data_IF_625710615391
#
_entry.id   IF_625710615391
#
_cell.length_a   1.000
_cell.length_b   1.000
_cell.length_c   1.000
_cell.angle_alpha   90.00
_cell.angle_beta   90.00
_cell.angle_gamma   90.00
#
_symmetry.space_group_name_H-M   'P 1'
#
loop_
_entity.id
_entity.type
_entity.pdbx_description
1 polymer ?
#
# COMPACT_ATOMS: atom_id res chain seq x y z
N UNK A 1 26.34 -3.16 -27.30
CA UNK A 1 25.33 -2.49 -27.76
C UNK A 1 24.95 -2.00 -26.37
N UNK A 2 24.67 -0.77 -25.86
CA UNK A 2 24.32 -0.35 -24.81
C UNK A 2 22.82 -0.33 -24.15
N UNK A 3 22.90 -1.17 -23.09
CA UNK A 3 21.63 -1.61 -22.81
C UNK A 3 20.58 -0.89 -22.79
N UNK A 4 19.46 -0.35 -23.14
CA UNK A 4 18.71 0.40 -23.00
C UNK A 4 18.10 0.56 -21.31
N UNK A 5 17.89 1.64 -20.42
CA UNK A 5 17.43 1.54 -19.31
C UNK A 5 16.65 2.06 -19.40
N UNK A 6 15.49 1.70 -18.07
CA UNK A 6 14.76 2.69 -17.89
C UNK A 6 14.26 2.62 -16.70
N UNK A 7 13.35 3.83 -15.79
CA UNK A 7 13.04 3.94 -14.76
C UNK A 7 12.19 5.18 -14.43
N UNK A 8 11.43 5.17 -12.87
CA UNK A 8 10.69 6.35 -12.75
C UNK A 8 11.49 6.81 -11.60
N UNK A 9 11.13 8.16 -11.67
CA UNK A 9 11.29 8.71 -10.02
C UNK A 9 10.58 8.28 -8.80
N UNK A 10 11.03 7.75 -7.98
CA UNK A 10 10.12 7.44 -6.71
C UNK A 10 11.28 7.45 -5.69
N UNK A 11 10.70 6.67 -4.12
CA UNK A 11 11.03 6.81 -3.07
C UNK A 11 10.22 6.08 -2.30
N UNK A 12 11.09 5.66 -1.07
CA UNK A 12 10.39 4.96 -0.37
C UNK A 12 10.14 5.89 0.89
N UNK A 13 8.63 6.14 1.68
CA UNK A 13 8.69 6.37 3.19
C UNK A 13 9.28 5.68 3.75
N UNK A 14 10.12 6.00 4.96
CA UNK A 14 10.52 4.88 5.87
C UNK A 14 10.65 5.59 7.54
N UNK A 15 10.98 4.75 8.80
CA UNK A 15 11.26 5.79 10.15
C UNK A 15 11.98 4.65 10.52
N UNK A 16 12.57 5.18 11.94
CA UNK A 16 13.13 4.29 12.91
C UNK A 16 12.06 2.97 13.40
N UNK A 17 10.68 3.17 13.40
CA UNK A 17 10.17 2.34 14.18
C UNK A 17 8.51 2.72 13.49
N UNK A 18 7.53 1.67 13.82
CA UNK A 18 6.19 1.58 13.73
C UNK A 18 5.60 3.06 14.64
N UNK A 19 4.45 3.64 13.82
CA UNK A 19 4.08 4.34 14.73
C UNK A 19 4.22 6.09 14.49
N UNK A 20 5.05 5.95 13.86
CA UNK A 20 6.36 7.16 13.12
C UNK A 20 5.25 8.38 12.56
N UNK A 21 4.11 7.96 12.33
CA UNK A 21 3.58 8.82 10.94
C UNK A 21 3.96 8.71 9.66
N UNK A 22 4.48 7.77 9.11
CA UNK A 22 4.51 7.13 7.69
C UNK A 22 3.73 7.37 7.01
N UNK A 23 2.30 6.54 7.53
CA UNK A 23 0.60 6.50 6.83
C UNK A 23 0.16 7.78 6.10
N UNK A 24 0.16 8.95 7.62
CA UNK A 24 -0.13 9.76 7.25
C UNK A 24 0.47 10.47 6.09
N UNK A 25 2.43 10.52 6.18
CA UNK A 25 3.14 11.20 5.50
C UNK A 25 2.75 10.37 3.83
N UNK A 26 2.64 9.46 3.69
CA UNK A 26 2.59 9.14 2.18
C UNK A 26 1.63 8.58 1.55
N UNK A 27 0.34 9.47 2.58
CA UNK A 27 -1.08 9.83 1.69
C UNK A 27 -1.25 10.93 0.93
N UNK A 28 -0.80 11.91 2.38
CA UNK A 28 -0.29 13.21 2.07
C UNK A 28 0.65 13.79 0.89
N UNK A 29 1.21 12.93 0.53
CA UNK A 29 2.58 13.20 -0.29
C UNK A 29 2.00 12.45 -1.83
N UNK A 30 1.42 11.12 -1.44
CA UNK A 30 0.65 11.10 -2.74
C UNK A 30 -0.63 11.74 -3.25
N UNK A 31 -0.82 12.29 -2.51
CA UNK A 31 -2.56 13.07 -2.55
C UNK A 31 -2.05 14.39 -3.20
N UNK A 32 -0.83 15.22 -2.31
CA UNK A 32 -0.35 16.22 -2.77
C UNK A 32 0.56 16.36 -4.37
N UNK A 33 1.31 15.25 -4.81
CA UNK A 33 1.86 15.21 -5.92
C UNK A 33 0.21 15.07 -7.12
N UNK A 34 -0.36 14.38 -6.72
CA UNK A 34 -1.95 13.93 -7.54
C UNK A 34 -2.52 15.61 -8.11
N UNK A 35 -3.14 16.29 -6.74
CA UNK A 35 -3.38 17.86 -6.40
C UNK A 35 -2.40 18.10 -7.58
N UNK A 36 -1.07 18.24 -7.85
CA UNK A 36 0.24 18.68 -9.11
C UNK A 36 -0.17 18.40 -10.03
N UNK A 37 -0.99 17.03 -11.14
CA UNK A 37 -1.46 16.75 -11.53
C UNK A 37 -0.13 15.65 -12.18
N UNK A 38 0.41 15.15 -11.29
CA UNK A 38 1.34 14.15 -11.31
C UNK A 38 0.58 13.02 -11.45
N UNK A 39 0.86 12.32 -12.22
CA UNK A 39 0.59 10.80 -12.42
C UNK A 39 1.37 9.95 -10.88
N UNK A 40 0.78 9.42 -9.59
CA UNK A 40 1.49 9.25 -8.41
C UNK A 40 1.23 7.79 -8.84
N UNK A 41 2.17 6.86 -8.67
CA UNK A 41 1.94 4.94 -8.25
C UNK A 41 2.75 4.68 -7.33
N UNK A 42 0.85 4.53 -6.60
CA UNK A 42 1.39 4.39 -5.03
C UNK A 42 1.57 3.06 -4.51
N UNK A 43 2.43 2.58 -3.91
CA UNK A 43 2.77 1.41 -3.51
C UNK A 43 2.55 0.91 -1.79
N UNK A 44 2.59 -0.18 -1.17
CA UNK A 44 2.72 -0.69 0.13
C UNK A 44 3.74 -1.61 -0.08
N UNK A 45 5.12 -1.34 0.58
CA UNK A 45 5.70 -2.37 1.21
C UNK A 45 5.52 -3.49 2.72
N UNK A 46 5.29 -5.39 2.06
CA UNK A 46 4.53 -6.01 2.95
C UNK A 46 2.48 -5.68 2.45
N UNK A 47 2.55 -6.88 3.03
CA UNK A 47 1.11 -7.43 2.85
C UNK A 47 -0.09 -6.66 3.33
N UNK A 48 -0.01 -5.36 3.43
CA UNK A 48 -1.08 -4.72 4.21
C UNK A 48 -1.97 -4.28 3.51
N UNK A 49 -3.55 -4.44 3.44
CA UNK A 49 -4.94 -3.69 2.96
C UNK A 49 -5.09 -2.80 2.90
N UNK A 50 -4.89 -2.06 4.40
CA UNK A 50 -5.67 -0.91 4.81
C UNK A 50 -4.82 0.09 4.44
N UNK A 51 -3.51 -0.12 4.71
CA UNK A 51 -2.63 1.09 4.41
C UNK A 51 -2.51 1.08 2.51
N UNK A 52 -2.49 0.42 1.39
CA UNK A 52 -2.59 0.16 0.55
C UNK A 52 -3.93 0.47 -0.01
N UNK A 53 -5.36 0.42 1.07
CA UNK A 53 -6.48 1.11 0.47
C UNK A 53 -6.46 2.58 0.34
N UNK A 54 -6.19 2.91 1.63
CA UNK A 54 -5.88 4.52 1.93
C UNK A 54 -4.76 4.96 0.56
N UNK A 55 -3.82 4.53 0.31
CA UNK A 55 -3.01 5.34 -0.86
C UNK A 55 -3.51 4.64 -1.95
N UNK A 56 -4.19 3.70 -2.49
CA UNK A 56 -5.08 3.68 -3.78
C UNK A 56 -6.28 5.12 -4.07
N UNK A 57 -6.48 5.45 -2.73
CA UNK A 57 -7.99 6.32 -3.01
C UNK A 57 -7.14 7.84 -2.80
N UNK A 58 -5.75 8.11 -2.33
CA UNK A 58 -4.87 9.47 -1.84
C UNK A 58 -4.28 9.61 -3.35
N UNK A 59 -3.98 8.68 -4.24
CA UNK A 59 -3.18 8.45 -5.49
C UNK A 59 -4.20 8.90 -6.50
N UNK A 60 -5.27 7.68 -6.25
CA UNK A 60 -6.80 7.48 -7.57
C UNK A 60 -6.48 6.78 -8.92
N UNK A 61 -5.34 5.47 -8.14
CA UNK A 61 -5.23 4.36 -8.49
C UNK A 61 -4.86 3.25 -8.28
N UNK A 62 -4.44 1.93 -8.36
CA UNK A 62 -4.48 1.03 -7.69
C UNK A 62 -3.11 0.84 -6.94
N UNK A 63 -2.95 0.51 -5.62
CA UNK A 63 -1.66 0.49 -4.83
C UNK A 63 -1.25 -0.83 -4.86
N UNK A 64 -0.17 -1.16 -5.13
CA UNK A 64 0.50 -2.57 -5.41
C UNK A 64 1.72 -2.82 -3.84
N UNK A 65 1.27 -4.31 -3.89
CA UNK A 65 1.92 -4.93 -2.56
C UNK A 65 3.51 -4.75 -3.32
N UNK A 66 4.48 -4.65 -2.30
CA UNK A 66 6.12 -5.09 -2.66
C UNK A 66 6.45 -5.85 -1.54
N UNK A 67 6.60 -7.40 -1.45
CA UNK A 67 6.77 -7.79 -0.39
C UNK A 67 7.24 -9.35 -0.83
N UNK A 68 9.04 -8.97 -0.82
CA UNK A 68 9.95 -9.64 -1.06
C UNK A 68 9.76 -11.35 -0.53
N UNK A 69 8.91 -11.18 0.80
CA UNK A 69 8.69 -12.54 1.80
C UNK A 69 7.75 -13.54 0.98
N UNK A 70 6.66 -12.73 0.20
CA UNK A 70 5.26 -13.45 -0.39
C UNK A 70 5.66 -13.89 -1.56
N UNK A 71 6.15 -13.13 -2.49
CA UNK A 71 6.85 -12.92 -3.54
C UNK A 71 8.29 -13.21 -3.71
N UNK A 72 8.94 -13.79 -5.16
CA UNK A 72 10.74 -13.39 -5.29
C UNK A 72 10.88 -11.91 -5.53
N UNK A 73 11.80 -11.65 -5.40
CA UNK A 73 12.81 -10.48 -5.88
C UNK A 73 12.76 -10.07 -7.02
N UNK A 74 12.44 -10.57 -7.95
CA UNK A 74 12.00 -10.46 -9.53
C UNK A 74 10.71 -10.07 -9.74
N UNK A 75 10.03 -10.77 -9.27
CA UNK A 75 8.59 -10.34 -9.33
C UNK A 75 7.74 -9.03 -8.45
N UNK A 76 9.14 -8.87 -7.70
CA UNK A 76 8.90 -7.24 -6.58
C UNK A 76 9.19 -6.30 -7.86
N UNK A 77 10.48 -6.71 -8.35
CA UNK A 77 10.54 -5.93 -9.32
C UNK A 77 9.87 -5.61 -10.75
N UNK A 78 9.85 -6.82 -11.15
CA UNK A 78 8.76 -6.42 -12.01
C UNK A 78 7.16 -6.05 -12.20
N UNK A 79 6.65 -6.53 -10.74
CA UNK A 79 5.09 -5.46 -10.86
C UNK A 79 5.65 -3.99 -10.27
N UNK A 80 7.07 -3.11 -9.89
CA UNK A 80 7.26 -2.22 -9.19
C UNK A 80 7.25 -1.69 -11.37
N UNK A 81 8.27 -1.93 -11.79
CA UNK A 81 8.62 -1.43 -13.21
C UNK A 81 7.05 -1.42 -14.19
N UNK A 82 6.26 -2.56 -13.97
CA UNK A 82 5.03 -2.73 -14.64
C UNK A 82 4.26 -1.36 -14.48
N UNK A 83 3.98 -0.87 -13.15
CA UNK A 83 3.33 -0.02 -12.72
C UNK A 83 3.61 1.37 -12.23
N UNK A 84 5.10 1.43 -13.04
CA UNK A 84 5.80 2.60 -13.09
C UNK A 84 5.83 3.20 -14.45
N UNK A 85 6.83 2.85 -14.70
CA UNK A 85 7.43 2.84 -16.66
C UNK A 85 6.69 2.57 -17.52
N UNK A 86 5.88 1.24 -17.06
CA UNK A 86 4.92 0.98 -18.60
C UNK A 86 3.48 1.28 -18.69
N UNK A 87 2.98 1.77 -17.33
CA UNK A 87 1.95 2.25 -16.73
C UNK A 87 2.17 4.03 -17.01
N UNK A 88 3.56 5.39 -17.41
CA UNK A 88 3.68 6.01 -17.25
C UNK A 88 3.23 7.03 -16.60
N UNK A 89 3.81 6.68 -15.29
CA UNK A 89 3.59 7.54 -14.02
C UNK A 89 4.80 8.63 -14.16
N UNK A 90 4.61 9.22 -13.29
CA UNK A 90 5.68 10.37 -13.26
C UNK A 90 6.47 10.41 -11.91
N UNK A 91 5.91 9.67 -10.68
CA UNK A 91 6.46 9.19 -9.38
C UNK A 91 5.60 8.33 -8.99
N UNK A 92 6.86 7.68 -8.08
CA UNK A 92 6.45 6.05 -7.59
C UNK A 92 6.53 6.88 -5.99
N UNK A 93 5.71 6.51 -4.77
CA UNK A 93 5.42 6.63 -3.66
C UNK A 93 5.24 5.75 -3.13
N UNK A 94 6.43 4.80 -2.19
CA UNK A 94 6.33 3.85 -1.44
C UNK A 94 6.65 3.88 -0.09
N UNK A 95 5.13 3.15 0.82
CA UNK A 95 4.83 3.16 2.27
C UNK A 95 5.91 2.25 2.77
N UNK A 96 6.90 2.37 3.19
CA UNK A 96 7.88 0.90 4.33
C UNK A 96 6.59 0.56 5.34
N UNK A 97 7.18 -0.62 5.53
CA UNK A 97 6.62 -0.94 6.73
C UNK A 97 7.97 -0.68 8.15
N UNK A 98 6.84 -1.05 9.31
CA UNK A 98 7.59 -1.02 10.44
C UNK A 98 9.12 -0.01 10.65
N UNK A 99 10.25 0.05 11.02
CA UNK A 99 11.28 0.68 10.99
C UNK A 99 12.27 0.33 9.66
N UNK A 100 12.69 1.15 9.41
CA UNK A 100 13.64 1.25 8.31
C UNK A 100 14.20 0.01 7.98
N UNK A 101 15.28 -0.82 8.89
CA UNK A 101 15.94 -2.05 8.73
C UNK A 101 15.48 -3.43 9.23
N UNK A 102 13.93 -3.12 10.18
CA UNK A 102 12.94 -4.03 10.79
C UNK A 102 12.55 -5.35 9.25
N UNK A 103 13.33 -6.30 9.87
CA UNK A 103 12.90 -7.52 9.02
C UNK A 103 12.05 -8.74 9.38
N UNK A 104 12.19 -9.90 8.93
CA UNK A 104 11.38 -11.21 10.02
C UNK A 104 12.79 -11.69 10.41
N UNK A 105 13.83 -11.59 9.93
CA UNK A 105 15.24 -12.54 10.50
C UNK A 105 16.14 -11.47 11.29
N UNK A 106 17.45 -12.32 11.28
CA UNK A 106 18.81 -11.02 11.33
C UNK A 106 19.36 -10.60 10.53
N UNK A 107 18.93 -10.97 9.71
CA UNK A 107 19.71 -10.18 8.13
C UNK A 107 18.93 -8.89 7.67
N UNK A 108 17.50 -9.13 8.39
CA UNK A 108 16.57 -7.82 7.70
C UNK A 108 16.30 -7.90 6.22
N UNK A 109 16.09 -9.15 5.40
CA UNK A 109 16.02 -9.60 4.26
C UNK A 109 14.78 -9.45 3.81
N UNK A 110 13.67 -8.96 4.58
CA UNK A 110 12.18 -8.41 4.36
C UNK A 110 12.43 -7.31 4.57
N UNK A 111 13.05 -6.01 4.99
CA UNK A 111 13.19 -4.91 5.10
C UNK A 111 13.12 -3.61 4.20
N UNK A 112 12.32 -2.78 4.84
CA UNK A 112 12.05 -1.50 3.74
C UNK A 112 13.48 -1.56 2.71
N UNK A 113 14.78 -1.06 3.82
CA UNK A 113 15.89 -1.24 3.14
C UNK A 113 16.41 -2.21 2.31
N UNK A 114 16.18 -3.44 2.22
CA UNK A 114 16.15 -4.23 1.09
C UNK A 114 15.55 -4.23 0.50
N UNK A 115 14.24 -3.67 0.46
CA UNK A 115 13.51 -3.40 -0.81
C UNK A 115 13.92 -2.26 -1.44
N UNK A 116 14.00 -1.02 -1.27
CA UNK A 116 14.89 0.38 -1.42
C UNK A 116 15.59 0.18 -2.29
N UNK A 117 16.97 -1.16 -1.90
CA UNK A 117 17.89 -1.31 -2.94
C UNK A 117 17.61 -2.24 -3.97
N UNK A 118 16.82 -3.22 -4.02
CA UNK A 118 16.17 -3.94 -5.06
C UNK A 118 15.76 -3.09 -6.08
N UNK A 119 15.09 -1.86 -5.86
CA UNK A 119 14.24 -1.23 -6.62
C UNK A 119 14.94 -0.17 -7.14
N UNK A 120 16.77 0.27 -5.98
CA UNK A 120 17.19 1.17 -6.84
C UNK A 120 16.65 2.92 -6.27
N UNK A 121 15.79 2.83 -5.07
CA UNK A 121 15.30 3.93 -4.75
C UNK A 121 15.70 4.65 -3.87
N UNK A 122 15.77 6.00 -3.39
CA UNK A 122 15.56 6.47 -2.06
C UNK A 122 15.17 6.23 -1.08
N UNK A 123 15.54 6.29 0.16
CA UNK A 123 14.40 6.45 0.71
C UNK A 123 14.54 8.05 2.11
N UNK A 124 13.01 8.80 2.15
CA UNK A 124 12.74 9.33 3.00
C UNK A 124 12.61 9.07 4.61
N UNK A 125 13.45 9.53 5.29
CA UNK A 125 12.81 9.44 7.38
C UNK A 125 11.89 10.21 7.69
N UNK A 126 10.79 9.52 8.29
CA UNK A 126 10.18 10.04 8.86
C UNK A 126 10.36 9.76 10.44
N UNK A 127 10.70 11.04 10.75
CA UNK A 127 11.32 11.52 12.28
C UNK A 127 9.97 12.15 13.22
N UNK A 128 10.14 10.86 14.02
CA UNK A 128 9.49 11.21 15.62
C UNK A 128 10.47 12.42 16.33
N UNK A 129 10.03 13.92 16.47
CA UNK A 129 10.92 14.34 16.99
C UNK A 129 10.09 14.76 18.42
N UNK A 130 9.40 13.75 19.04
CA UNK A 130 8.90 14.07 20.05
C UNK A 130 9.93 14.07 21.76
N UNK A 131 9.95 15.20 22.15
CA UNK A 131 10.45 15.62 22.94
C UNK A 131 12.34 14.72 22.89
N UNK A 132 12.47 15.78 21.31
CA UNK A 132 14.00 14.95 21.03
C UNK A 132 14.59 16.37 20.14
N UNK A 133 15.73 16.06 19.82
CA UNK A 133 16.39 17.50 19.44
C UNK A 133 17.71 16.67 18.42
N UNK A 134 18.91 17.26 19.46
CA UNK A 134 19.80 16.66 18.80
C UNK A 134 20.37 15.15 18.20
N UNK A 135 19.56 14.28 19.45
CA UNK A 135 19.45 12.87 19.58
C UNK A 135 18.78 12.17 17.84
N UNK A 136 18.26 13.13 16.95
CA UNK A 136 17.68 12.74 15.71
C UNK A 136 18.97 13.01 14.94
N UNK A 137 19.84 13.44 15.21
CA UNK A 137 21.12 13.15 14.06
C UNK A 137 21.88 12.28 14.11
N UNK A 138 21.99 12.17 15.86
CA UNK A 138 22.42 10.60 15.95
C UNK A 138 21.96 9.66 15.33
N UNK A 139 20.70 9.49 15.52
CA UNK A 139 19.99 8.37 14.72
C UNK A 139 19.88 8.09 13.21
N UNK A 140 19.69 9.23 12.38
CA UNK A 140 19.95 9.32 10.96
C UNK A 140 21.57 8.59 10.70
N UNK A 141 22.41 9.18 11.50
CA UNK A 141 24.16 9.05 11.62
C UNK A 141 23.87 7.52 11.73
N UNK A 142 23.46 7.11 12.73
CA UNK A 142 23.47 5.69 13.01
C UNK A 142 22.92 4.87 11.75
N UNK A 143 21.66 5.00 11.04
CA UNK A 143 21.22 4.35 9.58
C UNK A 143 21.99 4.62 8.26
N UNK A 144 23.16 5.92 8.44
CA UNK A 144 23.85 5.67 7.57
C UNK A 144 25.28 5.07 7.22
N UNK A 145 25.14 4.89 8.82
CA UNK A 145 26.63 3.66 8.80
C UNK A 145 26.32 2.32 8.80
N UNK A 146 24.81 2.24 9.37
CA UNK A 146 24.04 0.60 9.58
C UNK A 146 24.39 -0.38 8.12
N UNK A 147 23.65 0.47 7.07
CA UNK A 147 24.32 0.08 5.93
C UNK A 147 24.27 1.42 4.90
N UNK A 148 25.48 1.20 4.38
CA UNK A 148 26.16 2.59 2.95
C UNK A 148 25.58 2.58 2.03
N UNK A 149 24.63 0.71 1.57
CA UNK A 149 24.18 0.77 0.66
C UNK A 149 22.63 1.49 0.14
N UNK A 150 21.89 1.53 1.45
CA UNK A 150 21.15 2.22 1.65
C UNK A 150 21.02 3.50 1.14
N UNK A 151 20.44 4.46 0.10
CA UNK A 151 20.25 6.38 -0.14
C UNK A 151 19.26 6.99 0.66
N UNK A 152 19.68 7.40 1.65
CA UNK A 152 18.79 7.95 2.54
C UNK A 152 18.83 9.42 2.16
N UNK A 153 17.66 10.08 0.98
CA UNK A 153 17.77 10.92 0.05
C UNK A 153 17.21 12.26 1.09
N UNK A 154 16.52 11.72 2.25
CA UNK A 154 16.51 13.03 3.21
C UNK A 154 15.06 12.60 4.09
N UNK A 155 14.77 13.70 4.81
CA UNK A 155 14.05 13.35 5.88
C UNK A 155 13.41 14.38 5.94
N UNK A 156 11.92 13.89 6.85
CA UNK A 156 10.53 14.62 7.33
C UNK A 156 10.67 14.79 8.61
N UNK A 157 10.96 15.74 9.60
CA UNK A 157 10.68 16.24 10.99
C UNK A 157 8.92 15.84 11.11
N UNK A 158 8.20 14.83 11.87
CA UNK A 158 7.23 14.97 12.41
C UNK A 158 7.18 15.32 13.83
N UNK A 159 5.79 15.75 14.41
CA UNK A 159 5.88 15.73 15.27
C UNK A 159 6.85 17.21 16.03
N UNK A 160 6.93 17.94 15.32
CA UNK A 160 7.68 19.19 15.68
C UNK A 160 6.51 19.91 16.53
N UNK A 161 7.24 20.50 18.06
CA UNK A 161 6.68 21.08 18.92
C UNK A 161 6.59 22.94 18.42
N UNK A 162 7.02 23.49 17.33
CA UNK A 162 6.89 24.82 17.41
C UNK A 162 8.76 25.26 16.27
N UNK A 163 8.38 26.61 16.12
CA UNK A 163 9.83 27.03 15.08
C UNK A 163 11.16 26.65 15.47
N UNK A 164 11.31 27.29 16.45
CA UNK A 164 12.58 27.02 17.26
C UNK A 164 12.85 25.19 17.30
N UNK A 165 11.99 24.61 17.52
CA UNK A 165 12.12 23.01 17.96
C UNK A 165 12.67 22.55 16.50
N UNK A 166 11.72 23.24 15.44
CA UNK A 166 11.66 22.29 13.83
C UNK A 166 13.68 22.83 13.58
N UNK A 167 13.67 23.93 13.84
CA UNK A 167 14.67 25.14 13.57
C UNK A 167 16.20 24.01 13.87
N UNK A 168 15.85 23.68 15.53
CA UNK A 168 17.35 23.08 16.00
C UNK A 168 17.28 21.88 15.28
N UNK A 169 16.44 21.04 15.49
CA UNK A 169 16.38 20.01 14.68
C UNK A 169 16.93 19.49 13.37
N UNK A 170 16.53 20.48 12.87
CA UNK A 170 17.02 20.31 10.71
C UNK A 170 18.35 20.79 11.33
N UNK A 171 18.41 21.89 11.66
CA UNK A 171 20.23 22.40 11.92
C UNK A 171 21.69 21.12 12.14
N UNK A 172 20.82 20.37 13.26
CA UNK A 172 21.33 19.70 13.62
C UNK A 172 21.16 18.23 12.64
N UNK A 173 20.76 17.66 11.96
CA UNK A 173 20.46 16.77 10.88
C UNK A 173 21.63 17.44 10.07
N UNK A 174 21.01 18.38 9.17
CA UNK A 174 22.11 19.04 8.44
C UNK A 174 23.69 18.97 8.55
N UNK A 175 23.96 19.44 9.84
CA UNK A 175 25.40 19.62 10.02
C UNK A 175 25.75 18.37 10.42
N UNK A 176 25.62 17.45 11.29
CA UNK A 176 26.20 15.66 11.76
C UNK A 176 25.96 15.31 10.54
N UNK A 177 25.05 15.34 9.60
CA UNK A 177 24.81 14.07 8.28
C UNK A 177 25.07 14.46 6.95
N UNK A 178 25.12 15.57 6.59
CA UNK A 178 25.22 16.72 5.50
C UNK A 178 23.42 16.01 4.66
N UNK A 179 22.10 15.15 5.48
CA UNK A 179 20.88 14.82 4.96
C UNK A 179 20.26 16.42 5.10
N UNK A 180 19.45 16.08 3.96
CA UNK A 180 18.30 17.30 3.90
C UNK A 180 17.29 17.31 4.67
N UNK A 181 16.81 18.27 5.10
CA UNK A 181 15.55 18.28 5.33
C UNK A 181 14.38 18.91 4.52
N UNK A 182 13.26 17.55 4.24
CA UNK A 182 12.29 18.58 3.09
C UNK A 182 11.17 18.88 3.63
N UNK A 183 11.09 18.48 4.67
CA UNK A 183 9.95 19.17 5.50
C UNK A 183 9.88 19.05 7.05
N UNK A 184 9.11 19.85 7.27
CA UNK A 184 8.59 19.70 9.00
C UNK A 184 6.98 19.69 9.59
N UNK A 185 6.35 18.96 9.76
CA UNK A 185 4.96 18.75 10.27
C UNK A 185 4.44 19.11 11.54
N UNK A 186 4.35 19.58 11.92
CA UNK A 186 3.46 20.00 13.27
C UNK A 186 3.22 19.12 14.53
N UNK A 187 2.87 18.78 15.13
CA UNK A 187 2.55 17.94 16.31
C UNK A 187 0.66 18.55 16.43
N UNK A 188 0.04 17.59 15.82
CA UNK A 188 -1.30 17.72 15.27
C UNK A 188 -1.96 17.58 16.82
N UNK A 189 -3.19 18.39 17.16
CA UNK A 189 -4.09 17.81 17.87
C UNK A 189 -4.99 16.73 17.90
N UNK A 190 -5.30 15.98 18.68
CA UNK A 190 -6.08 14.70 18.68
C UNK A 190 -7.89 15.31 18.23
N UNK A 191 -7.99 16.78 18.17
CA UNK A 191 -9.28 17.24 17.23
C UNK A 191 -9.15 17.61 15.92
N UNK A 192 -7.72 18.06 15.39
CA UNK A 192 -6.85 18.81 14.33
C UNK A 192 -7.48 17.74 13.25
N UNK A 193 -7.20 16.47 13.74
CA UNK A 193 -7.01 15.41 12.42
C UNK A 193 -7.37 14.11 12.58
N UNK A 194 -8.07 12.78 12.15
CA UNK A 194 -8.81 11.64 12.47
C UNK A 194 -7.66 10.95 12.07
N UNK A 195 -6.68 10.90 12.64
CA UNK A 195 -4.91 10.20 12.67
C UNK A 195 -5.13 8.96 13.34
N UNK A 196 -6.40 8.72 14.44
CA UNK A 196 -6.57 7.21 14.42
C UNK A 196 -7.08 6.54 14.11
N UNK A 197 -7.87 6.60 12.94
CA UNK A 197 -8.49 6.00 12.07
C UNK A 197 -7.50 5.92 10.48
N UNK A 198 -6.88 6.70 10.32
CA UNK A 198 -5.91 5.86 9.00
C UNK A 198 -5.19 4.86 9.63
N UNK A 199 -5.03 4.08 8.32
CA UNK A 199 -4.19 2.76 8.40
C UNK A 199 -5.21 1.55 9.80
N UNK A 200 -5.79 1.98 10.14
CA UNK A 200 -6.89 1.48 11.03
C UNK A 200 -8.20 0.82 10.84
N UNK A 201 -8.38 1.56 9.70
CA UNK A 201 -10.17 1.54 9.72
C UNK A 201 -9.82 1.48 8.04
N UNK A 202 -10.95 0.48 6.99
CA UNK A 202 -11.26 0.42 5.63
C UNK A 202 -11.66 1.32 5.55
N UNK A 203 -11.23 1.79 3.95
CA UNK A 203 -11.45 3.08 3.50
C UNK A 203 -13.21 3.41 2.79
N UNK A 204 -13.88 2.15 2.34
CA UNK A 204 -15.20 1.75 2.00
C UNK A 204 -16.20 2.48 2.56
N UNK A 205 -16.06 2.96 4.11
CA UNK A 205 -17.03 3.29 4.08
C UNK A 205 -17.42 4.85 4.74
N UNK A 206 -16.41 5.64 3.88
CA UNK A 206 -16.61 7.07 4.51
C UNK A 206 -16.43 8.36 3.86
N UNK A 207 -17.72 9.52 3.54
CA UNK A 207 -17.47 10.33 3.06
C UNK A 207 -16.04 11.08 3.44
N UNK A 208 -15.68 10.97 5.22
CA UNK A 208 -14.83 11.32 5.72
C UNK A 208 -13.44 10.77 5.71
N UNK A 209 -13.34 9.61 4.72
CA UNK A 209 -11.76 9.03 4.04
C UNK A 209 -11.47 10.61 2.85
N UNK A 210 -12.28 10.81 1.92
CA UNK A 210 -12.11 12.26 1.23
C UNK A 210 -11.68 13.31 2.32
N UNK A 211 -12.16 13.43 3.13
CA UNK A 211 -11.73 15.14 4.12
C UNK A 211 -10.45 14.26 4.52
N UNK A 212 -10.75 13.32 5.26
CA UNK A 212 -8.98 12.79 5.44
C UNK A 212 -7.95 12.93 4.86
N UNK A 213 -7.80 12.55 3.56
CA UNK A 213 -7.07 12.55 2.51
C UNK A 213 -6.61 14.12 2.59
N UNK A 214 -7.85 14.95 2.04
CA UNK A 214 -7.66 16.64 1.79
C UNK A 214 -7.00 17.00 2.82
N UNK A 215 -7.27 16.91 4.04
CA UNK A 215 -6.53 17.55 5.62
C UNK A 215 -5.00 16.93 5.34
N UNK A 216 -4.73 15.53 4.94
CA UNK A 216 -3.52 15.11 4.62
C UNK A 216 -2.50 16.02 3.81
N UNK A 217 -3.57 16.03 2.43
CA UNK A 217 -3.09 16.91 1.18
C UNK A 217 -2.59 18.36 1.88
N UNK A 218 -3.45 18.89 2.25
CA UNK A 218 -3.00 20.39 2.85
C UNK A 218 -1.70 20.43 3.96
N UNK A 219 -2.08 19.35 4.78
CA UNK A 219 -0.48 19.41 5.72
C UNK A 219 0.74 19.53 4.89
N UNK A 220 0.60 18.21 4.23
CA UNK A 220 1.95 17.93 3.05
C UNK A 220 1.97 19.58 2.33
N UNK A 221 1.17 19.97 2.00
CA UNK A 221 1.61 21.03 0.78
C UNK A 221 2.02 22.36 1.88
N UNK A 222 1.59 22.76 2.80
CA UNK A 222 2.20 23.65 3.80
C UNK A 222 3.47 23.28 4.55
N UNK A 223 3.89 21.88 4.80
CA UNK A 223 5.02 21.73 5.37
C UNK A 223 5.99 21.03 4.99
N UNK A 224 5.99 20.56 3.56
CA UNK A 224 6.59 19.87 3.13
C UNK A 224 7.22 20.51 1.60
N UNK A 225 7.98 20.77 1.35
CA UNK A 225 9.21 21.15 -0.37
C UNK A 225 8.63 20.22 -1.26
N UNK A 226 7.54 20.34 -1.53
CA UNK A 226 7.46 18.63 -3.27
C UNK A 226 8.49 19.32 -3.95
N UNK A 227 8.86 20.17 -4.48
CA UNK A 227 10.16 20.40 -5.47
C UNK A 227 11.21 19.46 -5.00
N UNK A 228 11.46 19.93 -4.15
CA UNK A 228 13.02 19.07 -3.02
C UNK A 228 12.55 17.43 -3.30
N UNK A 229 11.18 17.03 -3.08
CA UNK A 229 11.41 16.03 -2.81
C UNK A 229 10.78 15.21 -4.32
N UNK A 230 10.79 15.79 -5.50
CA UNK A 230 10.77 14.98 -6.51
C UNK A 230 12.26 15.30 -7.11
N UNK A 231 13.06 16.71 -7.09
CA UNK A 231 14.22 16.47 -7.16
C UNK A 231 15.22 15.50 -6.58
N UNK A 232 15.28 15.21 -5.52
CA UNK A 232 15.89 14.14 -4.90
C UNK A 232 14.74 12.95 -5.48
N UNK A 233 14.24 12.68 -5.81
CA UNK A 233 13.66 11.28 -6.63
C UNK A 233 13.77 11.39 -7.55
N UNK A 234 14.16 12.03 -8.57
CA UNK A 234 14.74 12.14 -9.97
C UNK A 234 16.60 12.08 -9.45
N UNK A 235 17.31 12.88 -8.86
CA UNK A 235 18.22 12.99 -8.59
C UNK A 235 19.11 11.10 -8.34
N UNK A 236 18.34 10.45 -7.40
CA UNK A 236 18.63 9.31 -6.24
C UNK A 236 18.18 7.70 -6.87
N UNK A 237 17.03 7.98 -8.46
CA UNK A 237 16.14 6.75 -8.33
C UNK A 237 17.86 6.38 -9.49
N UNK A 238 17.29 5.03 -9.29
CA UNK A 238 18.40 4.31 -10.11
C UNK A 238 17.58 3.56 -11.43
N UNK A 239 17.91 4.03 -12.58
CA UNK A 239 17.24 2.76 -13.82
C UNK A 239 18.02 1.90 -13.84
N UNK A 240 16.56 1.12 -14.37
CA UNK A 240 16.76 -0.77 -14.44
C UNK A 240 17.22 -0.83 -15.78
N UNK A 241 17.75 -2.55 -16.24
CA UNK A 241 17.84 -2.63 -17.84
C UNK A 241 16.07 -3.22 -18.11
N UNK A 242 16.16 -3.30 -19.08
CA UNK A 242 14.74 -3.09 -20.27
C UNK A 242 14.49 -4.79 -19.86
N UNK A 243 15.37 -5.66 -19.72
CA UNK A 243 15.52 -6.67 -19.73
C UNK A 243 14.70 -7.83 -18.45
N UNK A 244 15.07 -6.97 -16.93
CA UNK A 244 14.43 -7.34 -16.39
C UNK A 244 13.08 -6.55 -15.97
N UNK A 245 12.34 -5.74 -17.17
CA UNK A 245 10.28 -5.79 -17.11
C UNK A 245 10.30 -6.83 -18.23
N UNK A 246 10.74 -7.38 -19.07
CA UNK A 246 10.63 -8.15 -20.48
C UNK A 246 9.95 -9.63 -19.91
N UNK A 247 10.94 -9.90 -18.95
CA UNK A 247 11.03 -11.44 -18.53
C UNK A 247 10.71 -11.45 -17.22
N UNK A 248 9.68 -11.76 -17.21
CA UNK A 248 9.48 -12.77 -15.90
C UNK A 248 9.32 -14.32 -15.67
N UNK A 249 10.58 -14.47 -15.41
CA UNK A 249 10.94 -15.90 -15.63
C UNK A 249 10.23 -16.89 -14.72
N UNK A 250 8.78 -16.40 -13.64
CA UNK A 250 8.34 -17.30 -13.07
C UNK A 250 7.14 -16.68 -13.57
N UNK A 251 7.03 -15.99 -14.56
CA UNK A 251 5.21 -15.95 -14.71
C UNK A 251 4.76 -17.55 -14.84
N UNK A 252 3.68 -17.94 -14.42
CA UNK A 252 3.11 -19.32 -14.61
C UNK A 252 2.46 -18.50 -15.66
N UNK A 253 2.80 -18.97 -17.04
CA UNK A 253 1.85 -18.72 -18.25
C UNK A 253 1.04 -19.73 -18.12
N UNK A 254 -0.06 -20.00 -18.24
CA UNK A 254 -0.49 -21.07 -17.61
C UNK A 254 -0.89 -21.84 -19.15
N UNK A 255 -0.08 -23.01 -19.08
CA UNK A 255 0.21 -23.90 -19.94
C UNK A 255 -1.25 -23.57 -21.06
N UNK A 256 -0.85 -23.23 -22.85
CA UNK A 256 -1.37 -22.62 -23.56
C UNK A 256 -3.07 -24.23 -24.00
N UNK A 257 -3.02 -24.98 -23.69
CA UNK A 257 -3.92 -25.82 -23.78
C UNK A 257 -4.70 -26.03 -22.04
N UNK A 258 -4.11 -25.69 -21.02
CA UNK A 258 -5.35 -24.78 -20.03
C UNK A 258 -5.96 -23.76 -20.09
N UNK A 259 -5.69 -22.84 -21.05
CA UNK A 259 -6.31 -21.54 -21.31
C UNK A 259 -7.67 -22.30 -22.33
N UNK A 260 -8.54 -22.19 -21.64
CA UNK A 260 -10.20 -22.53 -21.96
C UNK A 260 -10.01 -22.53 -23.38
N UNK A 261 -9.89 -23.01 -24.69
CA UNK A 261 -10.45 -23.10 -25.97
C UNK A 261 -12.00 -22.72 -26.23
N UNK A 262 -12.52 -22.56 -25.55
CA UNK A 262 -14.18 -22.19 -25.44
C UNK A 262 -14.69 -20.76 -25.45
N UNK A 263 -15.48 -20.80 -25.68
CA UNK A 263 -15.98 -19.03 -26.45
C UNK A 263 -16.51 -18.12 -25.30
N UNK A 264 -16.46 -18.61 -24.34
CA UNK A 264 -17.40 -18.37 -22.85
C UNK A 264 -16.25 -18.30 -21.95
N UNK A 265 -15.80 -16.71 -21.54
CA UNK A 265 -15.51 -16.47 -20.93
C UNK A 265 -15.85 -16.78 -19.75
N UNK A 266 -14.97 -17.28 -18.19
CA UNK A 266 -15.40 -17.50 -17.33
C UNK A 266 -16.26 -16.85 -16.07
N UNK A 267 -17.26 -16.64 -15.96
CA UNK A 267 -18.00 -15.00 -14.85
C UNK A 267 -17.12 -15.23 -13.36
N UNK A 268 -16.34 -14.87 -13.05
CA UNK A 268 -16.36 -14.89 -11.45
C UNK A 268 -16.93 -13.90 -10.55
N UNK A 269 -17.60 -14.10 -9.79
CA UNK A 269 -18.17 -13.20 -8.61
C UNK A 269 -17.11 -12.88 -7.77
N UNK A 270 -17.10 -11.36 -7.50
CA UNK A 270 -15.90 -11.06 -6.38
C UNK A 270 -17.33 -10.36 -5.61
N UNK A 271 -17.08 -10.92 -4.15
CA UNK A 271 -17.74 -10.25 -3.12
C UNK A 271 -16.72 -8.76 -2.38
N UNK A 272 -17.37 -7.92 -2.84
CA UNK A 272 -16.90 -6.04 -2.97
C UNK A 272 -18.01 -5.69 -2.03
N UNK A 273 -17.90 -5.33 -0.66
CA UNK A 273 -18.69 -3.88 0.08
C UNK A 273 -17.61 -3.45 0.98
N UNK A 274 -18.17 -2.65 2.41
CA UNK A 274 -17.63 -2.17 3.36
C UNK A 274 -17.20 -3.61 4.26
N UNK A 275 -17.91 -4.98 4.22
CA UNK A 275 -17.35 -6.14 4.77
C UNK A 275 -16.34 -6.57 4.44
N UNK A 276 -15.87 -6.83 2.99
CA UNK A 276 -15.23 -7.80 2.29
C UNK A 276 -14.38 -6.27 0.92
N UNK A 277 -13.19 -5.98 1.78
CA UNK A 277 -12.34 -5.27 0.93
C UNK A 277 -10.78 -5.46 0.59
N UNK A 278 -10.35 -6.84 1.38
CA UNK A 278 -8.96 -7.21 1.16
C UNK A 278 -8.74 -7.76 0.00
N UNK A 279 -8.30 -7.07 -0.99
CA UNK A 279 -8.09 -7.64 -2.57
C UNK A 279 -6.91 -7.30 -2.18
N UNK A 280 -5.51 -7.63 -3.44
CA UNK A 280 -4.53 -7.45 -3.61
C UNK A 280 -4.95 -7.19 -5.27
N UNK A 281 -4.83 -6.02 -6.04
CA UNK A 281 -5.13 -5.66 -7.52
C UNK A 281 -4.46 -7.00 -8.41
N UNK A 282 -3.07 -7.45 -8.17
CA UNK A 282 -2.83 -8.31 -8.95
C UNK A 282 -3.20 -9.52 -8.94
N UNK A 283 -4.23 -9.97 -8.03
CA UNK A 283 -4.92 -11.26 -8.11
C UNK A 283 -5.95 -10.89 -8.98
N UNK A 284 -6.52 -9.94 -8.89
CA UNK A 284 -7.82 -9.46 -9.64
C UNK A 284 -7.82 -9.12 -11.38
N UNK A 285 -6.28 -8.91 -11.36
CA UNK A 285 -6.11 -8.39 -12.54
C UNK A 285 -5.59 -10.07 -13.56
N UNK A 286 -4.66 -10.84 -12.28
CA UNK A 286 -4.78 -12.24 -12.86
C UNK A 286 -6.06 -13.27 -13.64
N UNK A 287 -7.02 -13.04 -12.69
CA UNK A 287 -8.60 -13.64 -13.50
C UNK A 287 -8.51 -13.00 -14.45
N UNK A 288 -8.53 -11.63 -14.77
CA UNK A 288 -9.07 -11.07 -15.86
C UNK A 288 -7.93 -11.50 -17.02
N UNK A 289 -6.60 -11.67 -17.00
CA UNK A 289 -5.60 -11.86 -17.57
C UNK A 289 -5.58 -13.35 -18.09
N UNK A 290 -6.17 -14.02 -17.21
CA UNK A 290 -6.54 -15.79 -17.88
C UNK A 290 -7.65 -15.90 -18.37
N UNK A 291 -7.60 -14.36 -18.72
CA UNK A 291 -9.80 -15.26 -19.38
C UNK A 291 -11.01 -14.87 -18.86
N UNK A 292 -10.71 -14.46 -17.27
CA UNK A 292 -12.27 -14.50 -16.36
C UNK A 292 -12.65 -13.12 -16.83
N UNK A 293 -14.32 -13.04 -17.05
CA UNK A 293 -14.90 -11.55 -16.47
C UNK A 293 -15.35 -11.54 -14.96
N UNK A 294 -14.90 -10.73 -14.39
CA UNK A 294 -15.14 -10.01 -13.32
C UNK A 294 -16.61 -9.81 -13.08
N UNK A 295 -17.46 -9.78 -11.80
CA UNK A 295 -18.84 -9.47 -11.38
C UNK A 295 -18.49 -9.16 -10.50
N UNK A 296 -18.87 -7.85 -9.45
CA UNK A 296 -18.86 -7.36 -8.55
C UNK A 296 -20.14 -7.40 -7.66
N UNK A 297 -20.13 -8.65 -6.81
CA UNK A 297 -21.85 -8.45 -5.90
C UNK A 297 -21.08 -8.03 -4.22
N UNK A 298 -22.08 -8.17 -3.43
CA UNK A 298 -22.39 -7.22 -1.89
C UNK A 298 -23.09 -8.14 -1.34
N UNK A 299 -23.15 -8.91 -0.52
CA UNK A 299 -23.92 -9.42 0.28
C UNK A 299 -24.67 -8.59 1.15
N UNK A 300 -24.20 -7.57 1.22
CA UNK A 300 -25.14 -6.36 2.49
C UNK A 300 -26.15 -5.89 1.62
N UNK A 301 -26.14 -5.47 0.07
CA UNK A 301 -26.82 -4.75 -0.85
C UNK A 301 -27.80 -5.56 -1.65
N UNK A 302 -26.94 -6.41 -2.07
CA UNK A 302 -27.60 -8.04 -2.95
C UNK A 302 -28.77 -8.55 -2.64
N UNK A 303 -29.70 -8.63 -2.85
CA UNK A 303 -30.30 -10.07 -2.71
C UNK A 303 -30.38 -11.15 -3.39
N UNK A 304 -30.43 -10.54 -4.82
CA UNK A 304 -30.13 -11.80 -5.80
C UNK A 304 -28.44 -12.05 -6.44
N UNK A 305 -28.07 -13.41 -6.45
CA UNK A 305 -26.97 -14.21 -6.67
C UNK A 305 -27.05 -14.06 -8.40
N UNK A 306 -26.34 -13.57 -9.34
CA UNK A 306 -26.02 -13.67 -10.27
C UNK A 306 -25.61 -15.01 -10.91
N UNK A 307 -25.53 -14.98 -11.92
CA UNK A 307 -25.31 -16.41 -12.63
C UNK A 307 -24.23 -15.99 -12.97
N UNK A 308 -23.17 -16.68 -12.54
CA UNK A 308 -21.77 -17.04 -11.94
C UNK A 308 -21.01 -18.43 -12.28
N UNK A 309 -19.56 -18.55 -12.73
CA UNK A 309 -19.24 -19.97 -12.53
C UNK A 309 -18.12 -20.33 -11.54
N UNK A 310 -17.74 -18.78 -10.64
CA UNK A 310 -17.25 -19.32 -9.67
C UNK A 310 -17.44 -17.90 -8.59
N UNK A 311 -17.03 -18.34 -7.35
CA UNK A 311 -17.52 -16.83 -6.31
C UNK A 311 -15.85 -16.74 -5.67
N UNK A 312 -15.12 -15.67 -5.54
CA UNK A 312 -14.37 -14.94 -4.85
C UNK A 312 -14.48 -14.24 -3.64
N UNK A 313 -14.13 -14.48 -2.24
CA UNK A 313 -14.73 -13.76 -1.17
C UNK A 313 -13.39 -13.68 -0.31
N UNK A 314 -13.02 -12.18 -0.49
CA UNK A 314 -11.69 -11.75 -0.30
C UNK A 314 -11.71 -11.84 1.64
N UNK A 315 -10.80 -10.78 2.17
CA UNK A 315 -10.61 -10.90 3.78
C UNK A 315 -11.75 -9.38 3.72
N UNK A 316 -11.68 -8.76 4.98
CA UNK A 316 -12.54 -7.84 5.67
C UNK A 316 -12.79 -7.57 7.10
N UNK A 317 -14.03 -7.26 7.41
CA UNK A 317 -13.96 -6.83 8.49
C UNK A 317 -15.75 -7.31 8.44
N UNK A 318 -16.01 -8.69 8.28
CA UNK A 318 -17.85 -9.18 8.11
C UNK A 318 -18.22 -8.95 9.84
N UNK A 319 -17.47 -9.13 10.79
CA UNK A 319 -18.02 -8.91 12.17
C UNK A 319 -18.40 -7.47 12.28
N UNK A 320 -18.04 -6.63 11.70
CA UNK A 320 -18.96 -5.45 12.04
C UNK A 320 -19.91 -5.46 10.91
N UNK A 321 -20.48 -5.80 10.49
CA UNK A 321 -21.69 -6.14 9.86
C UNK A 321 -22.61 -7.34 9.74
N UNK A 322 -21.70 -7.73 10.92
CA UNK A 322 -22.54 -9.57 11.49
C UNK A 322 -23.82 -9.64 11.51
N UNK A 323 -24.60 -8.43 11.74
CA UNK A 323 -26.16 -8.37 12.10
C UNK A 323 -26.72 -8.42 10.24
N UNK A 324 -26.05 -7.89 9.42
CA UNK A 324 -26.29 -6.97 8.13
C UNK A 324 -26.21 -8.47 7.31
N UNK A 325 -24.96 -8.74 7.21
CA UNK A 325 -24.85 -10.15 6.96
C UNK A 325 -25.82 -11.51 7.25
N UNK A 326 -26.27 -11.56 8.40
CA UNK A 326 -27.23 -12.23 8.83
C UNK A 326 -28.25 -12.22 8.62
N UNK A 327 -28.56 -10.72 8.65
CA UNK A 327 -30.06 -10.42 7.75
C UNK A 327 -30.52 -10.83 6.33
N UNK A 328 -29.39 -11.07 5.45
CA UNK A 328 -29.60 -11.66 4.75
C UNK A 328 -29.39 -13.11 4.24
N UNK A 329 -30.36 -13.88 4.38
CA UNK A 329 -30.64 -15.18 4.66
C UNK A 329 -30.71 -15.40 3.28
N UNK A 330 -31.14 -14.89 2.33
CA UNK A 330 -31.31 -15.04 1.01
C UNK A 330 -30.39 -15.18 -0.01
N UNK A 331 -29.23 -14.29 0.52
CA UNK A 331 -27.78 -14.55 -0.56
C UNK A 331 -27.18 -15.99 0.03
N UNK A 332 -27.14 -16.00 1.70
CA UNK A 332 -26.24 -17.14 2.17
C UNK A 332 -27.00 -18.13 1.52
N UNK A 333 -28.16 -18.43 1.66
CA UNK A 333 -29.04 -19.76 0.86
C UNK A 333 -28.56 -20.33 -0.23
N UNK A 334 -28.27 -19.18 -1.30
CA UNK A 334 -27.95 -19.30 -2.37
C UNK A 334 -26.52 -19.55 -2.51
N UNK A 335 -25.89 -19.13 -1.65
CA UNK A 335 -24.31 -19.92 -2.14
C UNK A 335 -23.89 -20.90 -1.35
N UNK A 336 -24.78 -21.13 -0.50
CA UNK A 336 -24.74 -22.81 0.61
C UNK A 336 -25.56 -24.04 -0.42
N UNK A 337 -26.69 -23.44 -1.28
CA UNK A 337 -26.82 -24.45 -2.56
C UNK A 337 -26.41 -24.65 -3.53
N UNK A 338 -25.28 -23.56 -3.68
CA UNK A 338 -24.73 -23.73 -5.05
C UNK A 338 -23.47 -24.30 -4.85
N UNK A 339 -22.87 -24.03 -3.44
CA UNK A 339 -21.54 -25.01 -2.53
C UNK A 339 -21.64 -26.34 -2.96
N UNK A 340 -22.63 -26.39 -2.16
CA UNK A 340 -23.32 -28.11 -1.97
C UNK A 340 -23.68 -28.59 -3.10
N UNK A 341 -23.50 -28.17 -4.58
CA UNK A 341 -23.54 -28.46 -5.88
C UNK A 341 -22.58 -28.73 -6.41
N UNK A 342 -21.32 -28.47 -5.74
CA UNK A 342 -19.96 -28.02 -6.32
C UNK A 342 -19.47 -26.86 -7.07
N UNK A 343 -20.28 -25.90 -6.96
CA UNK A 343 -19.77 -24.51 -7.46
C UNK A 343 -18.60 -24.07 -6.68
N UNK A 344 -17.62 -24.06 -7.59
CA UNK A 344 -16.68 -23.23 -7.02
C UNK A 344 -16.79 -22.13 -6.16
N UNK A 345 -16.02 -22.37 -4.99
CA UNK A 345 -15.71 -20.65 -4.20
C UNK A 345 -14.22 -21.19 -3.43
N UNK A 346 -13.59 -19.72 -3.62
CA UNK A 346 -12.80 -19.59 -2.84
C UNK A 346 -12.74 -18.36 -1.84
N UNK A 347 -12.61 -18.83 -0.31
CA UNK A 347 -12.49 -17.48 0.42
C UNK A 347 -11.80 -17.89 1.52
N UNK A 348 -10.93 -16.24 2.15
CA UNK A 348 -10.38 -16.08 2.60
C UNK A 348 -9.98 -15.03 4.24
N UNK A 349 -9.61 -15.26 4.78
CA UNK A 349 -9.82 -14.54 6.02
C UNK A 349 -11.02 -14.35 6.39
N UNK A 350 -11.97 -12.93 6.03
CA UNK A 350 -13.21 -12.74 6.43
C UNK A 350 -14.15 -13.23 5.69
N UNK A 351 -13.64 -13.61 4.31
CA UNK A 351 -14.45 -14.29 3.54
C UNK A 351 -14.59 -15.81 4.23
N UNK A 352 -13.70 -16.51 4.73
CA UNK A 352 -13.66 -17.36 5.33
C UNK A 352 -14.90 -17.60 6.90
N UNK A 353 -14.86 -16.64 7.74
CA UNK A 353 -15.48 -16.35 8.56
C UNK A 353 -17.27 -16.51 8.14
N UNK A 354 -17.37 -15.34 7.23
CA UNK A 354 -18.52 -15.52 6.12
C UNK A 354 -18.90 -16.97 5.74
N UNK A 355 -18.25 -17.79 5.56
CA UNK A 355 -18.95 -19.02 5.04
C UNK A 355 -18.99 -19.88 6.54
N UNK A 356 -18.71 -19.36 7.37
CA UNK A 356 -18.95 -20.69 9.07
C UNK A 356 -20.19 -20.47 9.12
N UNK A 357 -20.53 -21.78 10.06
CA UNK A 357 -22.43 -22.11 10.25
C UNK A 357 -22.49 -20.61 11.28
N UNK A 358 -21.67 -19.68 12.11
CA UNK A 358 -22.48 -19.22 13.18
C UNK A 358 -21.08 -18.17 13.12
N UNK A 359 -21.37 -17.06 13.83
CA UNK A 359 -20.34 -15.94 14.53
C UNK A 359 -20.82 -15.19 15.89
N UNK A 360 -19.95 -15.84 16.35
CA UNK A 360 -20.01 -15.64 17.93
C UNK A 360 -19.28 -14.32 18.79
N UNK A 361 -19.99 -13.48 19.10
CA UNK A 361 -19.30 -11.97 19.17
C UNK A 361 -20.42 -10.92 20.27
N UNK A 362 -19.45 -10.81 21.33
CA UNK A 362 -20.47 -10.51 22.54
C UNK A 362 -21.42 -11.04 23.09
N UNK A 363 -21.34 -12.16 23.00
CA UNK A 363 -22.56 -13.36 23.27
C UNK A 363 -23.71 -13.19 22.78
N UNK A 364 -23.58 -12.62 20.98
CA UNK A 364 -24.64 -13.11 20.25
C UNK A 364 -24.26 -13.52 19.61
N UNK A 365 -25.15 -14.29 19.21
CA UNK A 365 -24.64 -15.56 17.51
C UNK A 365 -25.54 -15.02 16.71
N UNK A 366 -24.91 -15.02 15.44
CA UNK A 366 -25.14 -14.32 13.61
C UNK A 366 -25.17 -15.53 13.15
#
# INVERSE_FOLDING_TARGET
>A
MSETKVGCPGFFVSALRGGSGKTLLTIGLSAAFKALGKKTAPFKKGPDYIDAGWLSLAAGRPCYNLDTYLISESRVLHSYLRNTVYSGVDIAVIEGNRGLFDGIDLQGLTSTAETAKLLGLPVILCLDCTKSTRTMAAAVLGCLHFDPDVTIGGVILNRVAGPRHRDNVAQNILHHTGVPVLGAIPKLRSHDFPERHMGLVPTAEHDWANQSIRAAEQLIRENVDLDRVLQMAVEHSRPHAVSDVLDDPEDPRVPADLLMKDSSKPVIGVVRDSAFQFYYPENLEALEKNGARLVYISPLKDSVFPDLDGLYIGGGFPETHARELAANEEFRRQIKARAEKGFPVYAECGGLMYLGRELVMNGETY
#
